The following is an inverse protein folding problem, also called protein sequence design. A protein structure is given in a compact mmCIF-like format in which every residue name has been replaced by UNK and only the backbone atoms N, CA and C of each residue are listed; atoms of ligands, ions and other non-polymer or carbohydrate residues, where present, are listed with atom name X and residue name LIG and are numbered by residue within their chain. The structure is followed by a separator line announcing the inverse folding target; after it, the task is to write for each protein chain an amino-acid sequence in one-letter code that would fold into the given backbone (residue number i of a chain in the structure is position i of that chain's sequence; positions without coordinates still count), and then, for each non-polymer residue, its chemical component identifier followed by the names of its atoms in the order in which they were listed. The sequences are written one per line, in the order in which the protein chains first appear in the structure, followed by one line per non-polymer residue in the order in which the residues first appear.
data_IF_695518432755
#
_entry.id   IF_695518432755
#
_cell.length_a   1.000
_cell.length_b   1.000
_cell.length_c   1.000
_cell.angle_alpha   90.00
_cell.angle_beta   90.00
_cell.angle_gamma   90.00
#
_symmetry.space_group_name_H-M   'P 1'
#
loop_
_entity.id
_entity.type
_entity.pdbx_description
1 polymer ?
#
# COMPACT_ATOMS: atom_id res chain seq x y z
N UNK A 1 9.65 4.18 -12.77
CA UNK A 1 11.24 4.49 -11.94
C UNK A 1 12.11 4.88 -12.67
N UNK A 2 12.62 4.08 -13.50
CA UNK A 2 14.06 4.79 -14.35
C UNK A 2 13.87 5.95 -14.92
N UNK A 3 12.61 6.83 -15.41
CA UNK A 3 12.80 7.84 -15.88
C UNK A 3 12.90 9.45 -14.70
N UNK A 4 12.43 8.50 -13.57
CA UNK A 4 12.30 9.21 -12.46
C UNK A 4 13.53 9.71 -11.98
N UNK A 5 14.38 8.15 -12.09
CA UNK A 5 15.87 8.11 -11.15
C UNK A 5 16.51 8.81 -12.37
N UNK A 6 16.34 8.98 -13.14
CA UNK A 6 16.88 9.97 -14.38
C UNK A 6 17.23 11.40 -14.42
N UNK A 7 15.60 11.68 -14.06
CA UNK A 7 15.28 12.70 -13.78
C UNK A 7 15.99 13.44 -12.33
N UNK A 8 15.91 12.35 -11.19
CA UNK A 8 17.12 13.28 -10.23
C UNK A 8 18.39 12.94 -10.44
N UNK A 9 18.70 12.39 -11.09
CA UNK A 9 20.74 12.45 -11.00
C UNK A 9 20.82 13.08 -12.00
N UNK A 10 20.27 13.95 -12.86
CA UNK A 10 20.16 15.04 -13.83
C UNK A 10 21.14 16.45 -12.78
N UNK A 11 22.00 16.60 -13.31
CA UNK A 11 22.58 18.00 -12.46
C UNK A 11 21.75 19.34 -12.51
N UNK A 12 20.66 19.44 -13.32
CA UNK A 12 20.11 20.05 -13.10
C UNK A 12 18.28 20.00 -11.97
N UNK A 13 18.66 18.67 -11.37
CA UNK A 13 17.83 18.53 -10.61
C UNK A 13 17.92 19.07 -9.36
N UNK A 14 19.45 19.51 -8.74
CA UNK A 14 19.49 19.84 -7.52
C UNK A 14 19.41 21.75 -7.65
N UNK A 15 18.88 22.20 -9.04
CA UNK A 15 18.79 23.48 -9.07
C UNK A 15 17.15 24.22 -9.05
N UNK A 16 16.45 22.98 -9.34
CA UNK A 16 14.80 22.69 -9.13
C UNK A 16 15.02 23.36 -7.78
N UNK A 17 13.62 24.29 -7.61
CA UNK A 17 12.87 24.83 -6.87
C UNK A 17 12.61 23.75 -5.48
N UNK A 18 13.02 24.17 -4.08
CA UNK A 18 13.14 22.79 -3.04
C UNK A 18 11.51 22.28 -3.17
N UNK A 19 10.78 22.85 -3.03
CA UNK A 19 9.22 22.33 -3.21
C UNK A 19 9.19 21.08 -4.12
N UNK A 20 9.63 21.42 -5.48
CA UNK A 20 9.41 20.69 -6.30
C UNK A 20 10.13 19.17 -6.12
N UNK A 21 11.61 19.32 -5.59
CA UNK A 21 12.50 18.32 -5.57
C UNK A 21 12.07 17.38 -4.65
N UNK A 22 11.73 18.27 -3.60
CA UNK A 22 10.41 17.13 -2.43
C UNK A 22 9.89 16.59 -3.19
N UNK A 23 8.81 17.13 -3.74
CA UNK A 23 7.82 15.87 -4.73
C UNK A 23 8.08 14.90 -5.21
N UNK A 24 9.01 15.06 -6.07
CA UNK A 24 9.64 13.95 -6.39
C UNK A 24 10.80 13.12 -6.18
N UNK A 25 11.55 13.86 -4.88
CA UNK A 25 11.60 12.66 -4.11
C UNK A 25 10.77 11.62 -3.21
N UNK A 26 10.11 12.26 -3.36
CA UNK A 26 8.65 11.58 -2.35
C UNK A 26 8.14 10.66 -3.21
N UNK A 27 8.08 10.93 -5.14
CA UNK A 27 7.88 9.95 -5.75
C UNK A 27 8.92 8.25 -6.25
N UNK A 28 9.98 9.05 -5.68
CA UNK A 28 10.89 8.20 -5.92
C UNK A 28 10.89 6.93 -4.57
N UNK A 29 10.97 7.66 -3.57
CA UNK A 29 11.35 6.67 -2.07
C UNK A 29 10.15 5.96 -2.40
N UNK A 30 8.65 6.43 -2.54
CA UNK A 30 7.34 5.81 -2.30
C UNK A 30 7.60 4.87 -3.69
N UNK A 31 8.02 4.51 -4.82
CA UNK A 31 7.82 3.63 -5.93
C UNK A 31 8.96 2.41 -5.44
N UNK A 32 10.46 3.21 -4.82
CA UNK A 32 11.75 2.31 -4.41
C UNK A 32 10.62 1.47 -3.20
N UNK A 33 10.41 1.86 -1.87
CA UNK A 33 9.42 1.60 -1.21
C UNK A 33 8.51 0.17 -1.84
N UNK A 34 7.98 0.67 -2.78
CA UNK A 34 6.76 -0.73 -3.17
C UNK A 34 7.64 -1.44 -4.08
N UNK A 35 8.54 -1.51 -4.75
CA UNK A 35 9.62 -2.61 -5.64
C UNK A 35 9.90 -3.54 -4.18
N UNK A 36 10.53 -2.85 -3.19
CA UNK A 36 11.34 -3.20 -2.49
C UNK A 36 10.45 -4.81 -1.62
N UNK A 37 9.29 -3.79 -1.30
CA UNK A 37 7.97 -5.23 -0.59
C UNK A 37 8.03 -6.18 -1.75
N UNK A 38 7.80 -6.04 -2.97
CA UNK A 38 7.55 -7.32 -3.77
C UNK A 38 8.65 -8.10 -3.65
N UNK A 39 10.10 -7.61 -3.96
CA UNK A 39 10.95 -8.07 -3.78
C UNK A 39 11.16 -9.34 -2.44
N UNK A 40 10.87 -9.09 -1.55
CA UNK A 40 10.88 -9.24 -0.39
C UNK A 40 9.75 -10.33 -0.48
N UNK A 41 9.20 -10.12 -0.56
CA UNK A 41 7.35 -11.20 -0.80
C UNK A 41 8.29 -12.43 -2.03
N UNK A 42 8.41 -11.91 -2.79
CA UNK A 42 9.18 -13.19 -3.75
C UNK A 42 10.41 -13.47 -2.98
N UNK A 43 11.34 -13.47 -2.64
CA UNK A 43 12.56 -13.74 -1.81
C UNK A 43 11.60 -14.56 -0.76
N UNK A 44 10.88 -14.27 -0.15
CA UNK A 44 9.55 -15.16 0.76
C UNK A 44 9.09 -16.53 0.26
N UNK A 45 8.80 -16.54 -0.64
CA UNK A 45 7.58 -17.22 -1.67
C UNK A 45 8.86 -18.20 -2.02
N UNK A 46 9.86 -17.91 -2.44
CA UNK A 46 11.41 -18.50 -2.92
C UNK A 46 11.79 -19.52 -1.55
N UNK A 47 12.22 -19.16 -0.80
CA UNK A 47 12.15 -19.72 0.54
C UNK A 47 11.22 -20.63 1.55
N UNK A 48 10.13 -20.06 0.81
CA UNK A 48 8.84 -21.58 1.09
C UNK A 48 8.92 -22.84 0.10
N UNK A 49 8.53 -22.36 -1.14
CA UNK A 49 9.01 -23.32 -1.61
C UNK A 49 10.60 -24.56 -1.82
N UNK A 50 11.52 -23.71 -1.55
CA UNK A 50 12.76 -24.60 -1.05
C UNK A 50 12.15 -25.31 0.13
N UNK A 51 11.76 -24.77 1.36
CA UNK A 51 11.19 -25.09 2.38
C UNK A 51 10.14 -26.37 2.34
N UNK A 52 9.32 -26.34 1.35
CA UNK A 52 8.45 -27.74 1.12
C UNK A 52 9.00 -28.58 0.39
N UNK A 53 10.15 -28.09 -0.47
CA UNK A 53 11.03 -29.59 -1.16
C UNK A 53 11.54 -30.17 0.13
N UNK A 54 12.40 -29.82 0.59
CA UNK A 54 12.67 -30.35 1.87
C UNK A 54 11.87 -31.15 3.02
N UNK A 55 10.50 -30.90 3.11
CA UNK A 55 9.68 -31.19 4.03
C UNK A 55 8.92 -32.38 3.11
N UNK A 56 8.80 -32.49 1.71
CA UNK A 56 9.22 -33.80 1.09
C UNK A 56 9.44 -35.03 1.26
N UNK A 57 11.29 -34.45 1.15
CA UNK A 57 12.14 -35.33 1.43
C UNK A 57 12.52 -35.99 3.24
N UNK A 58 11.76 -35.02 3.97
CA UNK A 58 12.43 -35.87 5.15
C UNK A 58 10.83 -35.70 6.51
N UNK A 59 9.54 -35.12 5.97
CA UNK A 59 8.74 -35.63 6.90
C UNK A 59 9.13 -35.10 8.19
N UNK A 60 9.41 -33.87 8.32
CA UNK A 60 9.82 -33.21 9.87
C UNK A 60 8.67 -32.40 10.16
N UNK A 61 7.86 -32.19 11.60
CA UNK A 61 6.98 -31.77 11.87
C UNK A 61 7.09 -30.27 12.33
N UNK A 62 8.12 -30.17 12.74
CA UNK A 62 8.85 -28.47 13.09
C UNK A 62 8.99 -27.83 12.18
N UNK A 63 9.15 -28.11 10.77
CA UNK A 63 9.56 -27.63 9.50
C UNK A 63 8.21 -27.47 8.81
N UNK A 64 7.08 -28.56 8.92
CA UNK A 64 5.60 -27.99 8.69
C UNK A 64 5.61 -26.83 9.07
N UNK A 65 5.22 -26.88 10.29
CA UNK A 65 5.13 -26.06 11.14
C UNK A 65 5.08 -24.56 10.77
N UNK A 66 6.55 -24.33 10.38
CA UNK A 66 7.56 -22.73 10.54
C UNK A 66 6.67 -22.74 8.73
N UNK A 67 7.15 -23.65 7.70
CA UNK A 67 6.06 -23.33 6.64
C UNK A 67 4.73 -22.55 6.49
N UNK A 68 3.88 -23.26 7.51
CA UNK A 68 2.33 -22.80 7.56
C UNK A 68 2.28 -21.39 8.13
N UNK A 69 3.19 -20.90 9.09
CA UNK A 69 3.56 -20.11 10.01
C UNK A 69 3.69 -18.82 8.95
N UNK A 70 4.75 -19.21 8.31
CA UNK A 70 5.28 -18.60 7.32
C UNK A 70 4.54 -18.03 6.06
N UNK A 71 3.72 -19.18 5.43
CA UNK A 71 2.27 -18.87 4.58
C UNK A 71 1.70 -17.48 4.57
N UNK A 72 0.97 -18.30 6.25
CA UNK A 72 -0.04 -17.36 6.72
C UNK A 72 0.56 -16.03 6.61
N UNK A 73 2.35 -15.65 6.86
CA UNK A 73 2.38 -14.23 6.81
C UNK A 73 2.47 -13.79 5.72
N UNK A 74 2.81 -14.61 4.69
CA UNK A 74 2.95 -14.26 3.28
C UNK A 74 1.72 -13.82 3.15
N UNK A 75 0.37 -14.44 3.01
CA UNK A 75 -0.91 -14.24 2.66
C UNK A 75 -0.90 -12.97 2.82
N UNK A 76 -0.75 -12.32 4.36
CA UNK A 76 -1.06 -11.10 5.46
C UNK A 76 -0.53 -10.38 4.35
N UNK A 77 0.87 -10.17 4.02
CA UNK A 77 1.61 -9.15 3.57
C UNK A 77 1.43 -9.24 2.48
N UNK A 78 0.94 -9.99 1.14
CA UNK A 78 0.10 -9.82 -0.32
C UNK A 78 -1.04 -8.82 -0.09
N UNK A 79 -2.54 -9.52 0.99
CA UNK A 79 -3.37 -8.67 1.22
C UNK A 79 -2.80 -6.91 1.45
N UNK A 80 -2.05 -6.96 2.59
CA UNK A 80 -1.74 -5.41 2.42
C UNK A 80 -0.90 -4.60 1.74
N UNK A 81 0.20 -5.26 0.95
CA UNK A 81 0.30 -4.48 -0.89
C UNK A 81 -0.92 -4.47 -1.49
N UNK A 82 -1.47 -5.48 -1.72
CA UNK A 82 -3.33 -4.92 -2.42
C UNK A 82 -4.00 -3.94 -2.05
N UNK A 83 -3.63 -3.41 -1.19
CA UNK A 83 -4.36 -2.06 -0.25
C UNK A 83 -4.13 -1.02 -0.61
N UNK A 84 -2.50 -1.27 -0.67
CA UNK A 84 -1.64 -0.19 -0.72
C UNK A 84 -1.50 0.01 -2.41
N UNK A 85 -1.27 -1.04 -3.08
CA UNK A 85 -1.90 -1.22 -4.66
C UNK A 85 -2.92 -0.22 -5.47
N UNK A 86 -4.09 -0.13 -4.54
CA UNK A 86 -5.09 0.25 -5.06
C UNK A 86 -4.60 1.46 -4.84
N UNK A 87 -4.04 2.42 -4.07
CA UNK A 87 -4.08 3.61 -3.95
C UNK A 87 -2.80 4.58 -4.77
N UNK A 88 -2.97 3.95 -5.90
CA UNK A 88 -1.64 4.95 -7.42
C UNK A 88 -2.40 5.81 -7.76
N UNK A 89 -3.00 6.60 -7.36
CA UNK A 89 -3.39 7.95 -7.47
C UNK A 89 -2.59 9.10 -7.24
N UNK A 90 -2.25 10.22 -7.51
CA UNK A 90 -1.71 11.63 -7.35
C UNK A 90 -2.16 12.46 -6.18
N UNK A 91 -3.29 12.13 -5.52
CA UNK A 91 -3.75 12.81 -4.20
C UNK A 91 -3.91 11.80 -3.48
N UNK A 92 -3.21 10.17 -3.39
CA UNK A 92 -4.06 9.29 -2.44
C UNK A 92 -2.81 9.61 -1.14
N UNK A 93 -1.70 10.64 -1.00
CA UNK A 93 -0.95 10.43 -0.02
C UNK A 93 -1.47 11.74 0.79
N UNK A 94 -2.80 12.85 -0.23
CA UNK A 94 -3.63 13.84 0.48
C UNK A 94 -4.60 13.24 1.77
N UNK A 95 -4.87 14.58 2.80
CA UNK A 95 -6.29 14.37 3.17
C UNK A 95 -7.33 14.72 2.51
N UNK A 96 -8.15 13.56 2.29
CA UNK A 96 -9.70 13.80 2.17
C UNK A 96 -10.37 15.25 2.42
N UNK A 97 -10.73 15.92 2.23
CA UNK A 97 -11.84 16.99 2.14
C UNK A 97 -13.59 16.01 1.92
N UNK A 98 -14.04 16.06 2.61
CA UNK A 98 -15.40 14.93 2.80
C UNK A 98 -16.76 16.41 3.08
N UNK A 99 -17.32 16.62 1.75
CA UNK A 99 -18.58 17.50 2.37
C UNK A 99 -19.82 16.45 1.59
N UNK A 100 -21.21 16.32 2.47
CA UNK A 100 -22.01 16.29 2.30
C UNK A 100 -23.17 16.72 2.48
N UNK A 101 -24.10 16.80 0.97
CA UNK A 101 -24.75 17.59 0.65
C UNK A 101 -26.12 17.14 0.77
N UNK A 102 -27.57 17.07 1.36
CA UNK A 102 -28.48 16.85 1.11
C UNK A 102 -29.00 17.48 -0.64
N UNK A 103 -29.55 15.82 -0.88
CA UNK A 103 -30.80 15.71 -2.00
C UNK A 103 -31.35 16.39 -2.18
N UNK A 104 -32.19 16.32 -3.54
CA UNK A 104 -33.90 16.84 -3.39
C UNK A 104 -34.62 16.14 -2.61
N UNK A 105 -35.33 16.21 -1.84
CA UNK A 105 -36.45 15.81 -0.94
C UNK A 105 -36.67 16.15 0.24
N UNK A 106 -36.26 17.33 0.34
CA UNK A 106 -36.38 18.25 2.20
C UNK A 106 -36.13 17.72 3.50
N UNK A 107 -36.48 17.66 3.97
CA UNK A 107 -36.20 16.83 5.62
C UNK A 107 -35.56 15.67 5.28
N UNK A 108 -36.29 14.46 4.88
CA UNK A 108 -36.03 13.11 4.50
C UNK A 108 -34.32 13.16 4.24
N UNK A 109 -34.05 13.66 3.18
CA UNK A 109 -32.91 13.92 2.62
C UNK A 109 -31.81 14.60 3.52
N UNK A 110 -32.31 15.40 4.77
CA UNK A 110 -31.80 16.18 5.43
C UNK A 110 -31.20 15.31 6.82
N UNK A 111 -31.94 14.63 7.03
CA UNK A 111 -32.19 12.94 7.87
C UNK A 111 -30.76 12.26 7.64
N UNK A 112 -31.09 11.76 6.31
CA UNK A 112 -30.27 11.22 5.50
C UNK A 112 -28.88 11.29 5.36
N UNK A 113 -28.49 12.82 5.23
CA UNK A 113 -26.92 13.15 5.07
C UNK A 113 -26.48 13.26 6.72
N UNK A 114 -27.64 13.77 7.56
CA UNK A 114 -26.86 13.39 8.85
C UNK A 114 -26.71 12.49 9.83
N UNK A 115 -27.42 11.31 9.24
CA UNK A 115 -27.04 9.42 9.23
C UNK A 115 -25.48 9.78 8.40
N UNK A 116 -25.16 9.58 7.37
CA UNK A 116 -24.11 9.90 6.71
C UNK A 116 -22.45 10.00 7.36
N UNK A 117 -23.14 11.52 7.88
CA UNK A 117 -22.37 12.43 8.61
C UNK A 117 -21.55 11.57 9.89
N UNK A 118 -22.31 11.07 10.44
CA UNK A 118 -22.27 10.54 12.16
C UNK A 118 -21.88 8.94 11.60
N UNK A 119 -21.80 8.72 10.65
CA UNK A 119 -21.26 7.25 10.12
C UNK A 119 -19.76 7.57 10.25
N UNK A 120 -19.30 8.39 8.77
CA UNK A 120 -18.27 8.82 8.50
C UNK A 120 -17.46 9.17 9.71
N UNK A 121 -17.58 10.03 10.39
CA UNK A 121 -17.57 10.32 11.89
C UNK A 121 -17.18 9.55 12.96
N UNK A 122 -17.95 8.27 13.21
CA UNK A 122 -17.10 7.76 13.81
C UNK A 122 -16.61 6.58 12.81
N UNK A 123 -16.18 6.37 11.64
CA UNK A 123 -15.39 5.56 11.08
C UNK A 123 -13.55 6.25 11.15
N UNK A 124 -13.32 7.68 11.04
CA UNK A 124 -12.75 8.96 11.33
C UNK A 124 -12.36 8.54 12.36
N UNK A 125 -12.50 8.47 13.39
CA UNK A 125 -12.73 8.72 15.28
C UNK A 125 -11.44 7.42 15.34
#
# INVERSE_FOLDING_TARGET
MQDLENETSDDGFWELPQGERTVLLKQVSRLSDSILRWETLDSLHDDLEAAAELYREEDDADLLKEILDSCEKLDNDIDSLEITGLFNGEADDRNAIVSIHPGAGGTESTDWASMLYDMYRRWIA
#
